data_IF_020138793605
#
_entry.id   IF_020138793605
#
_cell.length_a   1.000
_cell.length_b   1.000
_cell.length_c   1.000
_cell.angle_alpha   90.00
_cell.angle_beta   90.00
_cell.angle_gamma   90.00
#
_symmetry.space_group_name_H-M   'P 1'
#
loop_
_entity.id
_entity.type
_entity.pdbx_description
1 polymer ?
#
# COMPACT_ATOMS: atom_id res chain seq x y z
N UNK A 1 14.14 -18.48 7.32
CA UNK A 1 13.68 -17.09 7.74
C UNK A 1 12.29 -17.21 8.97
N UNK A 2 13.55 -17.14 10.34
CA UNK A 2 12.86 -17.19 11.78
C UNK A 2 12.33 -15.88 12.13
N UNK A 3 12.84 -14.50 11.04
CA UNK A 3 12.83 -13.15 11.43
C UNK A 3 11.57 -12.80 12.63
N UNK A 4 10.09 -12.84 11.80
CA UNK A 4 9.26 -12.67 12.36
C UNK A 4 8.45 -13.67 13.23
N UNK A 5 8.49 -14.95 13.30
CA UNK A 5 8.80 -15.87 14.15
C UNK A 5 9.37 -15.55 15.51
N UNK A 6 10.33 -14.88 15.56
CA UNK A 6 11.29 -14.47 16.79
C UNK A 6 10.86 -13.77 17.18
N UNK A 7 10.50 -12.34 16.48
CA UNK A 7 9.94 -11.04 17.15
C UNK A 7 8.34 -11.51 17.63
N UNK A 8 7.77 -12.33 17.05
CA UNK A 8 6.57 -12.93 18.06
C UNK A 8 6.58 -14.40 19.04
N UNK A 9 7.68 -14.48 19.03
CA UNK A 9 7.97 -15.04 20.28
C UNK A 9 8.31 -14.23 21.44
N UNK A 10 8.97 -13.37 21.00
CA UNK A 10 9.80 -12.28 22.28
C UNK A 10 8.48 -11.43 22.74
N UNK A 11 7.44 -11.14 21.74
CA UNK A 11 6.12 -10.32 22.36
C UNK A 11 5.39 -11.52 23.15
N UNK A 12 5.28 -12.26 22.62
CA UNK A 12 4.29 -13.40 23.59
C UNK A 12 4.70 -14.08 24.94
N UNK A 13 6.54 -13.96 25.03
CA UNK A 13 6.96 -14.05 26.20
C UNK A 13 6.89 -12.57 27.00
N UNK A 14 6.84 -11.61 26.34
CA UNK A 14 7.08 -10.31 26.87
C UNK A 14 5.75 -9.93 27.28
N UNK A 15 4.52 -10.48 26.80
CA UNK A 15 3.43 -10.45 27.12
C UNK A 15 2.50 -11.29 28.15
N UNK A 16 3.67 -12.27 28.53
CA UNK A 16 3.30 -13.49 29.02
C UNK A 16 1.44 -13.91 28.31
N UNK A 17 1.15 -14.32 26.89
CA UNK A 17 0.37 -14.97 26.38
C UNK A 17 0.75 -16.45 25.68
N UNK A 18 0.22 -16.99 26.35
CA UNK A 18 0.55 -18.76 26.36
C UNK A 18 0.13 -19.09 25.00
N UNK A 19 -0.99 -18.96 24.28
CA UNK A 19 -1.91 -19.10 23.48
C UNK A 19 -2.80 -17.80 22.61
N UNK A 20 -2.68 -17.67 21.22
CA UNK A 20 -3.35 -16.95 20.49
C UNK A 20 -4.18 -18.01 19.32
N UNK A 21 -5.10 -17.57 18.64
CA UNK A 21 -6.06 -17.62 17.67
C UNK A 21 -5.61 -17.77 16.45
N UNK A 22 -5.55 -16.37 16.23
CA UNK A 22 -4.76 -16.36 14.29
C UNK A 22 -3.54 -15.27 14.61
N UNK A 23 -3.15 -15.09 13.86
CA UNK A 23 -2.19 -14.14 12.80
C UNK A 23 -2.74 -13.10 12.22
N UNK A 24 -2.67 -12.37 11.92
CA UNK A 24 -2.87 -10.97 11.18
C UNK A 24 -1.59 -9.91 10.77
N UNK A 25 -1.48 -9.73 9.56
CA UNK A 25 -0.42 -9.02 8.74
C UNK A 25 -1.05 -7.38 9.39
N UNK A 26 0.28 -6.71 9.21
CA UNK A 26 0.22 -5.32 9.31
C UNK A 26 -0.80 -4.45 8.11
N UNK A 27 -0.24 -5.21 7.27
CA UNK A 27 -0.87 -4.45 6.25
C UNK A 27 -1.29 -5.95 4.99
N UNK A 28 -2.01 -5.44 3.99
CA UNK A 28 -1.16 -6.29 2.46
C UNK A 28 -0.89 -5.89 1.51
N UNK A 29 0.43 -5.05 1.69
CA UNK A 29 1.54 -5.06 1.20
C UNK A 29 2.73 -5.96 0.98
N UNK A 30 3.07 -6.38 -0.59
CA UNK A 30 4.15 -6.86 -0.92
C UNK A 30 4.70 -8.70 0.22
N UNK A 31 5.48 -8.28 0.66
CA UNK A 31 6.20 -9.55 1.61
C UNK A 31 5.09 -9.29 3.45
N UNK A 32 4.45 -8.27 3.63
CA UNK A 32 3.25 -8.27 4.74
C UNK A 32 2.59 -9.40 4.55
N UNK A 33 1.86 -9.04 3.43
CA UNK A 33 1.34 -10.05 3.64
C UNK A 33 1.58 -11.58 3.57
N UNK A 34 2.59 -12.12 3.22
CA UNK A 34 2.80 -13.36 2.87
C UNK A 34 3.51 -13.94 3.92
N UNK A 35 4.19 -12.92 4.99
CA UNK A 35 4.68 -13.06 6.04
C UNK A 35 3.55 -13.72 7.55
N UNK A 36 2.59 -13.09 7.42
CA UNK A 36 1.33 -13.26 8.42
C UNK A 36 1.07 -14.78 8.20
N UNK A 37 0.86 -14.89 6.81
CA UNK A 37 0.76 -16.62 5.83
C UNK A 37 1.61 -17.53 6.90
N UNK A 38 3.08 -17.36 6.58
CA UNK A 38 3.99 -18.00 7.10
C UNK A 38 4.13 -18.16 8.33
N UNK A 39 4.08 -17.15 9.48
CA UNK A 39 4.30 -17.19 10.81
C UNK A 39 2.63 -18.30 11.05
N UNK A 40 1.17 -17.75 10.95
CA UNK A 40 0.56 -19.04 10.63
C UNK A 40 0.69 -20.09 10.82
N UNK A 41 1.60 -20.81 9.64
CA UNK A 41 1.77 -22.14 8.93
C UNK A 41 2.82 -22.47 10.12
N UNK A 42 3.34 -22.04 10.70
CA UNK A 42 4.87 -22.24 11.69
C UNK A 42 4.34 -22.60 12.98
N UNK A 43 2.75 -21.49 13.70
CA UNK A 43 2.33 -21.91 14.82
C UNK A 43 1.30 -22.81 15.02
N UNK A 44 0.84 -23.15 13.56
CA UNK A 44 -0.04 -23.93 13.24
C UNK A 44 -1.40 -23.59 13.95
N UNK A 45 -2.01 -21.50 13.30
CA UNK A 45 -2.70 -21.01 13.57
C UNK A 45 -3.33 -20.80 11.99
N UNK A 46 -4.47 -20.67 12.08
CA UNK A 46 -4.72 -19.85 10.65
C UNK A 46 -4.56 -18.02 10.67
N UNK A 47 -4.63 -17.44 9.39
CA UNK A 47 -4.64 -16.12 9.45
C UNK A 47 -5.77 -15.53 9.22
N UNK A 48 -5.86 -14.44 9.88
CA UNK A 48 -7.21 -13.58 9.75
C UNK A 48 -7.41 -12.57 8.30
N UNK A 49 -8.44 -13.16 7.43
CA UNK A 49 -8.75 -12.07 6.31
C UNK A 49 -9.34 -10.84 6.74
N UNK A 50 -8.36 -10.15 7.18
CA UNK A 50 -8.24 -8.58 7.78
C UNK A 50 -6.61 -7.97 8.02
N UNK A 51 -6.37 -7.23 8.05
CA UNK A 51 -5.10 -6.13 8.33
C UNK A 51 -5.03 -4.74 9.25
N UNK A 52 -4.22 -4.20 9.74
CA UNK A 52 -4.33 -3.22 10.23
C UNK A 52 -4.90 -2.13 9.51
N UNK A 53 -4.40 -1.73 8.42
CA UNK A 53 -4.31 -0.26 7.53
C UNK A 53 -5.42 -0.40 6.71
N UNK A 54 -5.96 -1.21 5.89
CA UNK A 54 -6.69 -1.14 4.99
C UNK A 54 -5.93 -0.54 3.39
N UNK A 55 -4.44 -0.41 3.59
CA UNK A 55 -4.01 0.69 2.18
C UNK A 55 -2.60 -0.13 3.03
N UNK A 56 -1.67 0.28 1.93
CA UNK A 56 -0.20 0.44 2.61
C UNK A 56 -0.04 1.91 2.59
N UNK A 57 0.81 1.87 4.13
CA UNK A 57 1.50 3.39 4.47
C UNK A 57 3.06 2.84 5.09
N UNK A 58 3.89 4.16 5.13
CA UNK A 58 5.13 3.85 5.06
C UNK A 58 5.54 4.07 6.61
N UNK A 59 4.33 4.03 7.57
CA UNK A 59 4.93 4.58 8.90
C UNK A 59 4.47 2.98 9.92
N UNK A 60 4.74 2.75 11.18
CA UNK A 60 4.12 1.63 11.59
C UNK A 60 3.05 1.77 12.48
N UNK A 61 2.91 2.98 12.86
CA UNK A 61 1.74 3.70 13.39
C UNK A 61 0.58 4.32 12.79
N UNK A 62 0.76 3.86 11.13
CA UNK A 62 -0.54 4.53 10.31
C UNK A 62 -1.61 2.97 10.23
N UNK A 63 -2.15 2.98 10.88
CA UNK A 63 -2.83 1.45 10.99
C UNK A 63 -4.47 2.31 11.82
N UNK A 64 -5.36 1.02 11.59
CA UNK A 64 -6.79 1.87 12.04
C UNK A 64 -6.90 1.80 13.66
N UNK A 65 -5.67 1.24 13.93
CA UNK A 65 -5.73 0.94 15.68
C UNK A 65 -5.28 2.01 16.27
N UNK A 66 -4.13 2.50 16.28
CA UNK A 66 -3.97 4.20 16.32
C UNK A 66 -4.37 5.43 15.93
N UNK A 67 -5.37 4.80 14.64
CA UNK A 67 -6.58 6.17 14.55
C UNK A 67 -7.71 6.09 16.01
N UNK A 68 -7.72 4.82 16.84
CA UNK A 68 -7.85 5.05 18.22
C UNK A 68 -7.42 4.74 19.65
N UNK A 69 -5.88 5.64 19.43
CA UNK A 69 -5.41 5.66 20.29
C UNK A 69 -4.69 4.28 20.77
N UNK A 70 -4.38 3.30 20.44
CA UNK A 70 -4.16 1.89 20.52
C UNK A 70 -2.39 2.18 19.79
N UNK A 71 -1.81 2.03 21.42
CA UNK A 71 -0.26 2.04 20.84
C UNK A 71 0.41 0.77 19.84
N UNK A 72 1.61 0.72 19.52
CA UNK A 72 2.41 -0.05 18.82
C UNK A 72 2.58 -1.11 19.66
N UNK A 73 2.89 -0.10 20.79
CA UNK A 73 4.04 -1.46 21.96
C UNK A 73 2.80 -1.86 22.77
N UNK A 74 3.65 -3.42 23.42
CA UNK A 74 4.21 -4.11 23.55
C UNK A 74 4.86 -4.50 21.70
N UNK A 75 6.28 -4.14 21.51
CA UNK A 75 6.71 -4.63 19.98
C UNK A 75 7.91 -5.43 19.93
N UNK A 76 8.07 -5.82 19.24
CA UNK A 76 9.39 -6.69 19.04
C UNK A 76 9.94 -7.17 17.56
N UNK A 77 11.28 -6.22 17.66
CA UNK A 77 12.22 -6.70 16.38
C UNK A 77 12.84 -7.46 16.22
N UNK A 78 13.47 -8.75 15.40
CA UNK A 78 14.73 -9.79 15.60
C UNK A 78 15.06 -10.02 14.17
N UNK A 79 16.40 -10.69 13.97
CA UNK A 79 16.87 -10.60 12.60
C UNK A 79 17.15 -11.88 12.44
N UNK A 80 16.42 -13.05 12.79
CA UNK A 80 16.25 -14.71 12.82
C UNK A 80 17.47 -15.18 13.00
N UNK A 81 18.48 -14.54 13.36
CA UNK A 81 19.58 -15.48 13.93
C UNK A 81 20.01 -15.33 15.73
N UNK A 82 18.64 -14.82 16.31
CA UNK A 82 18.56 -14.89 17.73
C UNK A 82 18.78 -13.73 18.69
N UNK A 83 18.91 -12.72 17.38
CA UNK A 83 19.07 -11.14 18.30
C UNK A 83 17.56 -10.36 18.49
N UNK A 84 17.71 -9.90 18.89
CA UNK A 84 15.94 -9.51 19.01
C UNK A 84 15.65 -8.14 20.29
N UNK A 85 15.48 -7.50 19.64
CA UNK A 85 14.92 -6.10 20.91
C UNK A 85 13.34 -6.13 20.89
N UNK A 86 12.88 -5.52 22.46
CA UNK A 86 11.86 -5.80 22.72
C UNK A 86 11.37 -4.27 23.27
N UNK A 87 10.42 -3.84 22.80
CA UNK A 87 9.96 -2.25 23.43
C UNK A 87 8.59 -2.48 24.23
N UNK A 88 8.46 -2.28 25.23
CA UNK A 88 7.46 -1.61 25.99
C UNK A 88 6.68 -0.40 27.00
N UNK A 89 7.51 -0.14 26.95
CA UNK A 89 7.13 1.45 27.48
C UNK A 89 6.74 2.67 26.64
N UNK A 90 6.87 2.56 25.73
CA UNK A 90 6.95 4.16 24.90
C UNK A 90 5.50 4.07 24.54
N UNK A 91 4.80 5.06 25.14
CA UNK A 91 3.37 5.87 25.31
C UNK A 91 3.28 6.86 23.97
N UNK A 92 4.65 6.93 23.10
CA UNK A 92 4.58 7.94 21.91
C UNK A 92 4.89 6.96 20.64
N UNK A 93 3.91 6.53 19.88
CA UNK A 93 3.97 5.25 18.84
C UNK A 93 5.44 6.22 17.56
N UNK A 94 5.12 7.68 17.51
CA UNK A 94 6.17 8.10 16.78
C UNK A 94 7.74 7.77 17.17
N UNK A 95 8.10 8.29 18.19
CA UNK A 95 9.29 7.63 19.63
C UNK A 95 9.80 5.76 18.87
N UNK A 96 8.37 5.16 19.10
CA UNK A 96 8.43 3.99 19.19
C UNK A 96 9.16 3.06 17.55
N UNK A 97 8.31 3.93 16.94
CA UNK A 97 8.66 3.76 15.53
C UNK A 97 10.12 3.89 14.96
N UNK A 98 10.87 5.40 15.65
CA UNK A 98 12.22 5.58 15.40
C UNK A 98 13.18 4.40 15.99
N UNK A 99 12.95 3.81 17.15
CA UNK A 99 13.72 3.15 18.41
C UNK A 99 13.59 1.70 17.70
N UNK A 100 11.77 1.73 16.50
CA UNK A 100 12.55 -0.11 16.15
C UNK A 100 13.07 0.15 14.72
N UNK A 101 13.28 1.80 13.71
CA UNK A 101 14.10 1.43 12.72
C UNK A 101 15.46 1.50 13.52
N UNK A 102 15.99 2.46 14.30
CA UNK A 102 17.10 2.32 14.46
C UNK A 102 17.56 0.81 14.86
N UNK A 103 16.39 0.23 15.77
CA UNK A 103 17.20 -1.54 15.49
C UNK A 103 17.32 -2.38 14.64
N UNK A 104 16.51 -2.27 13.67
CA UNK A 104 16.55 -2.60 12.48
C UNK A 104 17.93 -2.56 11.50
N UNK A 105 18.46 -1.19 11.62
CA UNK A 105 19.22 -0.66 11.06
C UNK A 105 20.73 -1.59 11.98
N UNK A 106 20.75 -1.67 13.15
CA UNK A 106 21.88 -2.93 13.71
C UNK A 106 21.35 -4.30 13.56
N UNK A 107 20.91 -3.92 13.45
CA UNK A 107 20.02 -5.72 13.06
C UNK A 107 20.22 -6.24 11.60
N UNK A 108 21.00 -5.66 11.27
CA UNK A 108 21.34 -5.71 9.24
C UNK A 108 20.21 -5.07 8.30
N UNK A 109 19.94 -4.08 8.71
CA UNK A 109 19.05 -3.41 7.75
C UNK A 109 17.62 -4.59 7.15
N UNK A 110 17.64 -5.49 7.94
CA UNK A 110 16.43 -6.45 7.10
C UNK A 110 15.85 -7.30 8.66
N UNK A 111 14.67 -6.85 9.12
CA UNK A 111 14.72 -7.28 10.20
C UNK A 111 13.11 -7.79 10.22
N UNK A 112 12.52 -8.76 11.05
CA UNK A 112 10.97 -9.38 10.98
C UNK A 112 10.12 -8.12 12.35
N UNK A 113 9.29 -7.94 12.47
CA UNK A 113 8.53 -7.25 13.83
C UNK A 113 6.94 -8.32 14.33
N UNK A 114 6.75 -8.24 15.42
CA UNK A 114 5.47 -8.25 15.65
C UNK A 114 5.27 -6.84 16.70
N UNK A 115 3.86 -6.33 16.46
CA UNK A 115 3.91 -5.41 17.37
C UNK A 115 2.53 -5.51 17.81
N UNK A 116 1.46 -5.15 18.95
CA UNK A 116 1.16 -5.31 20.08
C UNK A 116 -0.09 -6.33 19.61
N UNK A 117 -0.31 -7.27 20.57
CA UNK A 117 -0.96 -8.26 20.49
C UNK A 117 -2.69 -7.70 20.44
N UNK A 118 -3.39 -7.85 19.93
CA UNK A 118 -4.59 -7.61 19.98
C UNK A 118 -6.10 -8.86 20.39
N UNK A 119 -6.97 -8.24 20.81
CA UNK A 119 -7.70 -9.14 21.32
C UNK A 119 -9.29 -9.19 20.61
N UNK A 120 -9.75 -10.61 20.60
CA UNK A 120 -11.10 -10.83 19.53
C UNK A 120 -11.88 -9.86 19.38
N UNK A 121 -12.49 -8.85 20.48
CA UNK A 121 -12.98 -8.04 20.12
C UNK A 121 -12.76 -7.00 19.12
N UNK A 122 -11.40 -6.15 19.44
CA UNK A 122 -10.69 -5.25 18.86
C UNK A 122 -10.56 -6.03 17.07
N UNK A 123 -10.17 -6.85 17.41
CA UNK A 123 -9.83 -7.76 15.67
C UNK A 123 -11.12 -7.56 14.99
N UNK A 124 -12.42 -7.73 15.45
CA UNK A 124 -13.95 -7.36 14.43
C UNK A 124 -13.74 -6.24 13.98
N UNK A 125 -13.26 -4.93 14.45
CA UNK A 125 -13.17 -3.81 14.24
C UNK A 125 -11.87 -3.37 13.20
N UNK A 126 -11.40 -4.52 12.66
CA UNK A 126 -10.41 -4.12 11.70
C UNK A 126 -10.69 -4.34 9.90
N UNK A 127 -10.42 -4.16 8.93
CA UNK A 127 -10.33 -3.79 7.88
C UNK A 127 -10.74 -4.81 7.25
N UNK A 128 -11.76 -5.84 7.07
CA UNK A 128 -12.46 -7.14 6.80
C UNK A 128 -11.96 -7.54 5.34
N UNK A 129 -11.79 -8.46 4.72
CA UNK A 129 -11.31 -9.29 3.86
C UNK A 129 -10.65 -8.73 2.34
N UNK A 130 -9.39 -8.44 3.86
CA UNK A 130 -8.57 -7.83 2.71
C UNK A 130 -7.45 -8.50 1.85
N UNK A 131 -7.26 -10.47 2.36
CA UNK A 131 -6.80 -11.36 1.87
C UNK A 131 -7.34 -11.63 0.21
N UNK A 132 -8.84 -11.35 0.75
CA UNK A 132 -9.59 -11.95 -0.43
C UNK A 132 -9.95 -10.78 -1.67
N UNK A 133 -9.98 -9.83 -0.49
CA UNK A 133 -9.51 -8.11 -2.15
C UNK A 133 -8.36 -8.49 -2.83
N UNK A 134 -6.91 -8.61 -2.28
CA UNK A 134 -5.88 -8.85 -3.00
C UNK A 134 -6.10 -10.18 -3.81
N UNK A 135 -6.44 -11.44 -3.38
CA UNK A 135 -7.24 -12.46 -4.51
C UNK A 135 -8.03 -12.26 -5.99
N UNK A 136 -9.07 -11.04 -5.35
CA UNK A 136 -9.91 -10.75 -6.18
C UNK A 136 -9.19 -9.70 -7.65
N UNK A 137 -8.37 -9.32 -6.70
CA UNK A 137 -7.77 -8.37 -7.45
C UNK A 137 -6.53 -8.77 -8.86
N UNK A 138 -5.91 -10.33 -8.14
CA UNK A 138 -4.78 -11.28 -8.94
C UNK A 138 -5.63 -11.82 -9.80
N UNK A 139 -6.41 -12.18 -9.43
CA UNK A 139 -7.73 -12.99 -10.27
C UNK A 139 -8.35 -12.14 -11.51
N UNK A 140 -8.80 -10.80 -11.37
CA UNK A 140 -9.31 -10.51 -12.23
C UNK A 140 -8.11 -10.02 -13.10
N UNK A 141 -6.52 -9.82 -12.63
CA UNK A 141 -5.52 -9.63 -13.42
C UNK A 141 -5.53 -10.81 -14.25
N UNK A 142 -5.61 -12.19 -13.82
CA UNK A 142 -5.17 -13.34 -14.45
C UNK A 142 -5.85 -13.67 -15.50
N UNK A 143 -7.30 -13.15 -15.22
CA UNK A 143 -8.36 -13.76 -15.58
C UNK A 143 -8.21 -12.60 -17.66
N UNK A 144 -8.13 -11.41 -17.16
CA UNK A 144 -7.94 -10.46 -18.32
C UNK A 144 -6.15 -10.75 -19.31
N UNK A 145 -5.69 -11.05 -18.77
CA UNK A 145 -4.31 -11.93 -19.55
C UNK A 145 -4.59 -13.27 -20.34
N UNK A 146 -5.49 -13.95 -19.55
CA UNK A 146 -6.03 -15.50 -20.30
C UNK A 146 -6.72 -14.94 -21.35
N UNK A 147 -8.16 -14.25 -21.30
CA UNK A 147 -8.45 -13.27 -22.17
C UNK A 147 -8.17 -12.57 -23.29
N UNK A 148 -6.95 -12.35 -23.00
CA UNK A 148 -6.11 -11.17 -23.89
C UNK A 148 -6.90 -9.99 -24.18
N UNK A 149 -7.69 -9.49 -22.66
CA UNK A 149 -8.26 -7.76 -22.58
C UNK A 149 -7.53 -7.12 -21.33
N UNK A 150 -7.66 -5.83 -21.61
CA UNK A 150 -6.94 -5.30 -20.97
C UNK A 150 -7.27 -5.08 -19.13
N UNK A 151 -6.25 -5.57 -18.82
CA UNK A 151 -6.55 -6.17 -17.52
C UNK A 151 -6.68 -4.42 -16.55
N UNK A 152 -6.46 -3.36 -16.63
CA UNK A 152 -6.62 -2.05 -16.54
C UNK A 152 -8.63 -1.93 -16.19
N UNK A 153 -8.88 -2.34 -17.24
CA UNK A 153 -10.65 -1.70 -17.63
C UNK A 153 -11.38 -2.47 -16.74
N UNK A 154 -10.76 -4.01 -16.28
CA UNK A 154 -11.51 -5.05 -15.76
C UNK A 154 -11.04 -4.72 -14.65
N UNK A 155 -10.28 -4.62 -13.79
CA UNK A 155 -9.93 -3.79 -12.33
C UNK A 155 -10.02 -2.92 -11.85
N UNK A 156 -10.47 -1.85 -12.89
CA UNK A 156 -11.61 -0.47 -12.62
C UNK A 156 -13.06 -0.33 -12.39
N UNK A 157 -13.34 -1.55 -13.32
CA UNK A 157 -14.72 -1.93 -12.97
C UNK A 157 -15.42 -2.74 -11.89
N UNK A 158 -14.24 -3.24 -11.19
CA UNK A 158 -14.59 -3.69 -10.21
C UNK A 158 -14.12 -3.25 -8.58
N UNK A 159 -13.19 -2.30 -8.96
CA UNK A 159 -12.80 -1.33 -7.45
C UNK A 159 -12.97 -0.23 -7.43
N UNK A 160 -14.09 0.10 -8.60
CA UNK A 160 -14.33 1.72 -8.70
C UNK A 160 -13.37 2.29 -8.76
N UNK A 161 -12.54 2.42 -9.57
CA UNK A 161 -11.22 2.79 -9.52
C UNK A 161 -11.09 4.06 -10.98
N UNK A 162 -10.40 4.87 -10.89
CA UNK A 162 -10.25 5.75 -12.02
C UNK A 162 -8.71 5.21 -13.04
N UNK A 163 -8.64 5.58 -14.42
CA UNK A 163 -7.52 5.97 -15.11
C UNK A 163 -6.75 7.17 -14.80
N UNK A 164 -6.13 7.34 -14.56
CA UNK A 164 -5.50 8.60 -14.39
C UNK A 164 -4.49 9.19 -15.65
N UNK A 165 -3.65 7.96 -16.11
CA UNK A 165 -2.74 8.17 -17.44
C UNK A 165 -2.14 6.88 -17.96
N UNK A 166 -1.94 7.12 -19.19
CA UNK A 166 -1.32 6.33 -19.91
C UNK A 166 0.28 6.65 -20.41
N UNK A 167 1.16 6.05 -20.08
CA UNK A 167 2.49 6.65 -20.91
C UNK A 167 3.54 6.01 -20.19
N UNK A 168 4.68 6.67 -21.24
CA UNK A 168 6.33 5.91 -20.72
C UNK A 168 6.74 7.10 -19.48
N UNK A 169 7.04 5.81 -18.69
CA UNK A 169 8.46 6.98 -17.54
C UNK A 169 9.37 7.75 -18.23
N UNK A 170 9.44 8.52 -18.23
CA UNK A 170 11.03 9.55 -19.02
C UNK A 170 11.61 10.24 -17.43
N UNK A 171 11.38 9.81 -16.29
CA UNK A 171 12.25 10.61 -15.35
C UNK A 171 12.00 9.70 -13.95
N UNK A 172 12.67 9.58 -13.59
CA UNK A 172 12.66 9.10 -12.11
C UNK A 172 13.83 9.67 -10.78
N UNK A 173 13.41 9.81 -10.46
CA UNK A 173 14.30 10.78 -9.09
C UNK A 173 14.00 10.26 -7.80
N UNK A 174 15.04 9.64 -7.16
CA UNK A 174 14.82 9.05 -6.42
C UNK A 174 15.99 9.22 -5.10
N UNK A 175 15.91 9.45 -3.94
CA UNK A 175 16.72 9.53 -2.40
C UNK A 175 16.16 8.64 -1.27
N UNK A 176 16.89 8.14 -0.97
CA UNK A 176 17.10 7.19 -0.08
C UNK A 176 17.71 8.03 1.28
N UNK A 177 16.71 7.93 2.42
CA UNK A 177 17.18 8.52 3.79
C UNK A 177 15.88 7.84 4.69
N UNK A 178 16.87 7.58 5.92
CA UNK A 178 16.40 7.15 6.78
C UNK A 178 15.17 5.80 6.70
N UNK A 179 15.55 4.93 6.07
CA UNK A 179 14.36 3.82 5.90
C UNK A 179 13.43 4.07 5.48
N UNK A 180 13.18 5.48 4.68
CA UNK A 180 12.33 5.90 3.74
C UNK A 180 13.12 6.26 1.52
N UNK A 181 12.06 6.15 1.03
CA UNK A 181 12.73 6.19 -0.43
C UNK A 181 11.56 7.30 -1.09
N UNK A 182 11.88 8.70 -1.01
CA UNK A 182 11.41 9.94 -1.15
C UNK A 182 11.64 9.96 -2.59
N UNK A 183 10.78 10.65 -3.36
CA UNK A 183 11.35 11.26 -4.50
C UNK A 183 9.96 11.15 -5.74
N UNK A 184 9.90 11.86 -7.01
CA UNK A 184 9.25 11.44 -8.24
C UNK A 184 9.50 10.78 -9.19
N UNK A 185 8.84 10.57 -10.13
CA UNK A 185 8.73 10.31 -11.49
C UNK A 185 7.79 10.72 -12.36
N UNK A 186 8.03 11.47 -13.69
CA UNK A 186 7.90 11.84 -14.34
C UNK A 186 7.19 10.79 -15.69
N UNK A 187 5.92 10.93 -16.11
CA UNK A 187 5.94 10.30 -16.99
C UNK A 187 5.18 11.31 -18.43
N UNK A 188 5.49 10.97 -19.50
CA UNK A 188 5.05 11.32 -21.03
C UNK A 188 3.64 10.67 -21.43
N UNK A 189 2.80 11.10 -21.86
CA UNK A 189 1.77 10.31 -22.74
C UNK A 189 2.59 9.35 -24.06
N UNK A 190 2.10 9.06 -24.52
CA UNK A 190 1.78 8.24 -25.88
C UNK A 190 2.00 9.06 -27.00
N UNK A 191 3.02 9.88 -27.91
CA UNK A 191 2.55 9.95 -29.36
C UNK A 191 1.35 9.65 -29.58
N UNK A 192 0.11 9.90 -30.24
CA UNK A 192 -0.31 9.56 -31.26
C UNK A 192 0.31 9.35 -32.21
N UNK A 193 0.21 7.92 -32.57
CA UNK A 193 1.04 7.71 -34.22
C UNK A 193 0.64 8.44 -34.88
N UNK A 194 1.25 9.20 -36.06
CA UNK A 194 0.63 10.22 -37.42
C UNK A 194 -0.07 9.21 -38.03
N UNK A 195 -1.55 9.34 -37.45
CA UNK A 195 -2.30 8.56 -38.78
C UNK A 195 -2.66 9.65 -39.49
N UNK A 196 -2.28 9.71 -41.10
CA UNK A 196 -2.48 10.76 -42.27
C UNK A 196 -1.30 11.84 -41.95
N UNK A 197 -0.29 12.04 -42.93
CA UNK A 197 0.55 12.86 -43.42
C UNK A 197 -0.76 14.24 -43.65
N UNK A 198 -0.64 15.26 -42.19
CA UNK A 198 -1.28 16.40 -42.25
C UNK A 198 -0.29 17.66 -42.04
N UNK A 199 0.54 18.06 -42.96
CA UNK A 199 1.80 19.31 -42.52
C UNK A 199 0.70 20.40 -42.01
N UNK A 200 0.50 21.00 -40.71
CA UNK A 200 0.19 22.01 -40.02
C UNK A 200 0.68 21.92 -38.69
N UNK A 201 1.46 22.55 -38.14
CA UNK A 201 2.08 23.43 -37.21
C UNK A 201 1.71 22.14 -35.70
N UNK A 202 2.84 21.36 -35.52
CA UNK A 202 2.97 20.02 -34.53
C UNK A 202 3.27 21.44 -33.31
N UNK A 203 2.29 22.04 -32.60
CA UNK A 203 2.00 22.67 -31.14
C UNK A 203 1.08 21.28 -30.03
N UNK A 204 2.28 20.37 -30.29
CA UNK A 204 1.71 18.82 -29.37
C UNK A 204 1.93 19.55 -28.09
N UNK A 205 0.78 20.01 -27.05
CA UNK A 205 1.27 20.44 -25.74
C UNK A 205 1.48 19.23 -25.35
N UNK A 206 2.88 19.25 -24.41
CA UNK A 206 3.30 18.48 -24.25
C UNK A 206 2.72 17.92 -23.05
N UNK A 207 1.89 16.62 -22.76
CA UNK A 207 0.79 16.52 -21.60
C UNK A 207 2.08 15.49 -20.92
N UNK A 208 1.95 15.52 -19.39
CA UNK A 208 2.39 15.02 -18.57
C UNK A 208 1.71 14.74 -17.22
N UNK A 209 2.31 13.45 -16.33
CA UNK A 209 1.98 13.18 -15.24
C UNK A 209 3.23 13.29 -14.27
N UNK A 210 3.14 13.79 -13.22
CA UNK A 210 4.42 14.09 -12.45
C UNK A 210 3.74 13.27 -11.16
N UNK A 211 4.30 12.41 -10.28
CA UNK A 211 3.86 11.76 -9.37
C UNK A 211 5.11 11.69 -8.36
N UNK A 212 4.51 12.25 -7.04
CA UNK A 212 6.02 12.06 -5.89
C UNK A 212 5.39 11.19 -4.74
N UNK A 213 6.50 10.27 -4.14
CA UNK A 213 6.35 9.37 -3.74
C UNK A 213 7.22 8.95 -2.18
N UNK A 214 6.54 8.45 -1.31
CA UNK A 214 7.41 8.07 -0.60
C UNK A 214 7.37 7.20 0.24
N UNK A 215 8.01 5.65 -0.30
CA UNK A 215 7.67 4.26 -0.02
C UNK A 215 6.15 4.06 -0.60
N UNK A 216 4.86 5.32 -0.12
CA UNK A 216 4.22 5.00 -1.62
C UNK A 216 4.08 5.90 -2.75
N UNK A 217 3.03 5.87 -3.55
CA UNK A 217 2.55 6.81 -4.30
C UNK A 217 1.75 8.03 -3.82
N UNK A 218 1.96 9.30 -3.32
CA UNK A 218 1.71 10.21 -2.62
C UNK A 218 0.56 10.84 -3.45
N UNK A 219 1.02 11.59 -4.21
CA UNK A 219 -0.31 12.28 -5.32
C UNK A 219 0.15 12.54 -6.91
N UNK A 220 -0.97 12.59 -7.87
CA UNK A 220 -0.48 12.57 -9.32
C UNK A 220 -0.80 13.84 -9.72
N UNK A 221 -0.21 14.36 -10.27
CA UNK A 221 -0.48 16.08 -10.90
C UNK A 221 -0.09 15.68 -12.33
N UNK A 222 -0.77 16.29 -13.15
CA UNK A 222 -1.61 16.51 -14.43
C UNK A 222 -0.80 17.72 -14.93
N UNK A 223 0.34 17.85 -16.03
CA UNK A 223 0.96 18.71 -16.41
C UNK A 223 0.53 19.01 -17.77
N UNK A 224 -0.10 19.91 -18.36
CA UNK A 224 0.01 20.76 -19.83
C UNK A 224 0.43 21.64 -20.20
N UNK A 225 1.38 22.22 -21.23
CA UNK A 225 1.95 23.30 -21.35
C UNK A 225 0.47 24.37 -21.52
N UNK A 226 0.94 25.72 -21.27
CA UNK A 226 0.16 26.75 -20.62
C UNK A 226 -1.29 26.37 -20.01
N UNK A 227 -1.86 25.22 -19.49
CA UNK A 227 -2.73 25.26 -18.07
C UNK A 227 -1.82 25.26 -16.62
N UNK A 228 -3.00 25.49 -16.02
CA UNK A 228 -3.11 25.04 -14.45
C UNK A 228 -2.34 23.86 -14.17
N UNK A 229 -1.48 23.28 -13.17
CA UNK A 229 -1.33 21.77 -12.84
C UNK A 229 -2.49 21.38 -12.03
N UNK A 230 -3.08 20.18 -12.94
CA UNK A 230 -4.42 19.56 -12.15
C UNK A 230 -4.10 18.52 -10.74
N UNK A 231 -4.30 18.41 -9.77
CA UNK A 231 -4.38 17.64 -9.10
C UNK A 231 -5.40 16.13 -9.34
N UNK A 232 -4.81 15.15 -9.87
CA UNK A 232 -6.10 13.80 -10.51
C UNK A 232 -6.05 12.82 -9.17
N UNK A 233 -5.12 13.00 -8.45
CA UNK A 233 -5.34 12.10 -7.21
C UNK A 233 -4.33 12.20 -6.36
N UNK A 234 -4.55 12.06 -4.78
CA UNK A 234 -4.24 12.21 -4.06
C UNK A 234 -4.26 11.46 -2.63
N UNK A 235 -3.14 11.16 -1.33
CA UNK A 235 -3.44 10.28 -0.31
C UNK A 235 -4.68 10.85 0.27
N UNK A 236 -5.23 10.18 0.88
CA UNK A 236 -5.37 8.51 0.98
C UNK A 236 -5.70 7.47 0.05
N UNK A 237 -6.24 7.95 -0.94
CA UNK A 237 -6.44 7.50 -2.15
C UNK A 237 -5.39 6.75 -2.56
N UNK A 238 -5.39 5.32 -2.99
CA UNK A 238 -4.20 4.76 -3.62
C UNK A 238 -4.09 4.87 -4.82
N UNK A 239 -2.52 4.99 -5.31
CA UNK A 239 -2.31 4.96 -6.68
C UNK A 239 -1.08 4.37 -7.17
N UNK A 240 -1.66 3.52 -8.37
CA UNK A 240 -1.34 2.46 -8.38
C UNK A 240 -0.61 2.21 -10.07
N UNK A 241 0.93 2.10 -10.08
CA UNK A 241 1.33 1.79 -11.40
C UNK A 241 1.32 -0.12 -11.80
N UNK A 242 0.76 0.40 -13.40
CA UNK A 242 0.74 -1.08 -13.84
C UNK A 242 1.22 -1.17 -15.44
N UNK A 243 1.92 -2.40 -15.27
CA UNK A 243 2.71 -2.57 -16.24
C UNK A 243 1.74 -2.64 -17.97
N UNK A 244 1.70 -1.81 -18.91
CA UNK A 244 0.54 -1.54 -19.81
C UNK A 244 1.06 -3.01 -20.42
N UNK A 245 1.70 -3.86 -20.49
CA UNK A 245 1.73 -5.15 -21.49
C UNK A 245 1.07 -6.47 -20.29
N UNK A 246 0.91 -6.39 -19.63
CA UNK A 246 0.67 -7.54 -18.57
C UNK A 246 -0.31 -6.61 -16.92
N UNK A 247 -0.18 -5.71 -16.76
CA UNK A 247 -0.91 -5.18 -15.95
C UNK A 247 -0.68 -5.80 -14.63
N UNK A 248 0.62 -6.03 -14.40
CA UNK A 248 1.48 -6.47 -13.44
C UNK A 248 1.52 -5.45 -12.29
N UNK A 249 1.70 -4.94 -11.01
CA UNK A 249 1.98 -4.34 -10.27
C UNK A 249 3.40 -3.64 -10.06
N UNK A 250 3.90 -1.94 -10.23
CA UNK A 250 5.16 -2.00 -9.89
C UNK A 250 5.14 -1.23 -8.90
N UNK A 251 6.18 -1.83 -8.12
CA UNK A 251 6.79 -1.12 -7.01
C UNK A 251 7.67 0.14 -7.10
N UNK A 252 7.54 1.03 -6.20
CA UNK A 252 8.61 2.60 -5.92
C UNK A 252 10.23 1.69 -6.93
N UNK A 253 10.51 0.83 -6.10
CA UNK A 253 11.92 0.13 -6.46
C UNK A 253 12.03 -0.03 -8.42
N UNK A 254 10.69 -0.54 -8.47
CA UNK A 254 10.45 -0.98 -10.47
C UNK A 254 10.77 -0.23 -10.98
N UNK A 255 10.34 1.33 -10.92
CA UNK A 255 10.01 1.77 -11.67
C UNK A 255 11.69 2.72 -12.42
N UNK A 256 11.36 2.39 -13.82
CA UNK A 256 12.54 3.06 -14.78
C UNK A 256 12.39 3.61 -15.84
N UNK A 257 13.32 4.49 -16.32
CA UNK A 257 12.99 5.08 -17.41
C UNK A 257 12.73 4.08 -18.92
N UNK A 258 11.78 4.40 -19.52
CA UNK A 258 11.07 3.30 -20.17
C UNK A 258 10.13 2.66 -20.55
N UNK A 259 9.66 2.28 -19.16
CA UNK A 259 8.30 1.36 -18.47
C UNK A 259 7.01 2.16 -19.30
N UNK A 260 6.30 1.70 -20.05
CA UNK A 260 4.76 2.04 -20.29
C UNK A 260 3.90 1.47 -19.08
N UNK A 261 2.91 2.21 -19.03
CA UNK A 261 2.55 1.82 -17.61
C UNK A 261 0.98 2.77 -17.74
N UNK A 262 -0.01 2.30 -17.07
CA UNK A 262 -1.09 3.03 -17.02
C UNK A 262 -0.98 3.16 -14.88
N UNK A 263 -1.48 4.07 -15.02
CA UNK A 263 -1.52 4.68 -13.82
C UNK A 263 -2.92 4.96 -13.29
N UNK A 264 -3.10 4.15 -11.95
CA UNK A 264 -4.24 4.34 -11.58
C UNK A 264 -4.61 4.60 -10.58
N UNK A 265 -5.96 5.45 -10.36
CA UNK A 265 -6.26 5.62 -8.22
C UNK A 265 -7.55 4.06 -8.29
N UNK A 266 -7.28 4.32 -7.36
CA UNK A 266 -8.65 3.52 -6.19
C UNK A 266 -8.96 4.24 -5.38
N UNK A 267 -10.24 4.46 -4.64
CA UNK A 267 -10.65 5.31 -3.90
C UNK A 267 -10.37 4.85 -2.08
N UNK A 268 -9.86 5.69 -1.02
CA UNK A 268 -9.52 5.20 -0.10
C UNK A 268 -10.47 4.53 0.61
N UNK A 269 -10.18 3.65 1.71
CA UNK A 269 -11.07 3.04 2.69
C UNK A 269 -11.42 4.11 3.68
N UNK A 270 -12.52 4.27 3.70
CA UNK A 270 -13.54 5.18 4.65
C UNK A 270 -13.32 5.70 5.76
N UNK A 271 -12.12 4.94 6.38
CA UNK A 271 -11.73 4.95 7.89
C UNK A 271 -9.92 6.07 7.58
N UNK A 272 -10.07 6.43 6.50
CA UNK A 272 -9.04 6.94 5.97
C UNK A 272 -9.46 8.83 5.64
N UNK A 273 -10.28 8.53 5.69
CA UNK A 273 -11.29 10.16 5.11
C UNK A 273 -12.24 10.45 6.06
N UNK A 274 -11.96 10.24 7.17
CA UNK A 274 -12.00 10.81 8.23
C UNK A 274 -11.34 11.47 8.56
N UNK A 275 -11.77 13.35 9.62
CA UNK A 275 -10.94 14.09 10.22
C UNK A 275 -9.54 13.62 10.32
N UNK A 276 -9.68 12.32 11.66
CA UNK A 276 -8.46 11.81 12.19
C UNK A 276 -7.56 11.01 10.95
N UNK A 277 -8.16 10.39 10.23
CA UNK A 277 -7.68 9.37 9.14
C UNK A 277 -6.68 10.67 8.37
N UNK A 278 -7.17 11.76 8.26
CA UNK A 278 -6.46 12.95 6.91
C UNK A 278 -5.49 13.54 7.95
N UNK A 279 -5.59 13.72 8.60
CA UNK A 279 -4.49 13.94 10.07
C UNK A 279 -3.54 12.87 10.05
N UNK A 280 -3.72 11.67 10.07
CA UNK A 280 -2.28 10.74 10.23
C UNK A 280 -2.08 9.94 8.91
N UNK A 281 -2.87 9.66 7.63
CA UNK A 281 -2.63 9.40 6.66
C UNK A 281 -2.88 10.44 5.25
N UNK A 282 -3.29 11.59 5.34
CA UNK A 282 -4.21 12.29 4.25
C UNK A 282 -2.47 13.50 3.70
N UNK A 283 -2.77 14.57 2.82
CA UNK A 283 -1.83 15.21 1.96
C UNK A 283 -1.20 15.80 3.39
N UNK A 284 -1.03 16.33 4.34
CA UNK A 284 -0.69 17.57 5.42
C UNK A 284 0.57 16.09 6.07
N UNK A 285 -0.45 15.10 6.33
CA UNK A 285 1.02 13.66 7.09
C UNK A 285 1.88 13.41 6.37
N UNK A 286 2.06 14.04 4.91
CA UNK A 286 3.45 14.15 4.05
C UNK A 286 3.77 15.44 4.15
N UNK A 287 3.60 16.17 4.39
CA UNK A 287 3.60 17.55 4.05
C UNK A 287 3.38 18.44 2.82
N UNK A 288 2.27 17.69 2.26
CA UNK A 288 1.82 18.45 1.27
C UNK A 288 0.72 19.11 1.43
N UNK A 289 1.16 20.71 0.70
CA UNK A 289 -0.08 21.56 1.05
C UNK A 289 -1.04 21.40 -0.72
N UNK A 290 -2.18 20.58 -0.22
CA UNK A 290 -3.07 20.32 -1.00
C UNK A 290 -4.36 19.75 -0.35
N UNK A 291 -5.32 19.88 -0.77
CA UNK A 291 -6.34 19.80 -0.29
C UNK A 291 -7.29 18.21 -0.47
N UNK A 292 -7.23 17.12 0.27
CA UNK A 292 -7.75 16.11 -0.53
C UNK A 292 -9.14 16.04 -0.84
N UNK A 293 -9.42 15.55 -2.36
CA UNK A 293 -10.40 15.56 -2.90
C UNK A 293 -11.30 13.85 -3.88
N UNK A 294 -11.45 13.11 -3.15
CA UNK A 294 -11.81 11.49 -3.53
C UNK A 294 -11.72 11.42 -5.17
N UNK A 295 -10.97 10.15 -5.71
CA UNK A 295 -10.92 9.85 -6.97
C UNK A 295 -12.25 9.58 -7.72
N UNK A 296 -13.16 8.28 -6.35
CA UNK A 296 -14.35 7.92 -6.53
C UNK A 296 -15.25 9.03 -6.00
N UNK A 297 -16.27 8.98 -7.23
CA UNK A 297 -17.86 9.52 -6.69
C UNK A 297 -19.19 8.10 -6.05
N UNK A 298 -18.56 7.37 -6.26
CA UNK A 298 -19.01 5.96 -5.74
C UNK A 298 -19.15 5.35 -4.00
N UNK A 299 -20.42 4.95 -3.30
CA UNK A 299 -20.30 4.49 -2.18
C UNK A 299 -19.03 3.71 -1.91
N UNK A 300 -18.49 3.40 -0.95
CA UNK A 300 -17.66 2.76 -0.60
C UNK A 300 -18.07 1.47 -0.44
N UNK A 301 -18.00 0.21 -0.84
CA UNK A 301 -18.51 -1.21 -1.03
C UNK A 301 -17.29 -2.32 -0.29
N UNK A 302 -17.44 -2.37 1.31
CA UNK A 302 -16.74 -3.08 1.77
C UNK A 302 -16.35 -4.81 0.28
N UNK A 303 -14.99 -4.62 1.11
CA UNK A 303 -14.97 -6.20 0.30
C UNK A 303 -15.99 -7.43 0.46
N UNK A 304 -15.89 -8.42 -0.27
CA UNK A 304 -16.51 -9.80 -0.16
C UNK A 304 -15.64 -10.50 0.08
N UNK A 305 -15.78 -11.62 1.16
CA UNK A 305 -14.75 -12.86 1.04
C UNK A 305 -15.18 -13.53 0.26
N UNK A 306 -13.72 -14.18 -0.25
CA UNK A 306 -13.64 -15.37 -1.34
C UNK A 306 -14.35 -16.73 -0.89
N UNK A 307 -14.91 -16.42 0.31
CA UNK A 307 -15.89 -17.65 0.76
C UNK A 307 -17.26 -17.28 0.18
N UNK A 308 -17.46 -16.35 0.67
CA UNK A 308 -18.98 -15.92 0.49
C UNK A 308 -18.72 -15.56 -1.40
N UNK A 309 -17.95 -15.57 -1.96
CA UNK A 309 -17.93 -15.60 -3.39
C UNK A 309 -17.90 -17.19 -4.09
N UNK A 310 -17.35 -17.68 -3.55
CA UNK A 310 -16.78 -19.19 -3.92
C UNK A 310 -17.03 -20.23 -3.15
N UNK A 311 -17.46 -20.17 -1.84
CA UNK A 311 -17.55 -21.36 -1.11
C UNK A 311 -18.79 -22.29 -0.80
N UNK A 312 -19.68 -21.86 -1.54
CA UNK A 312 -21.03 -22.44 -1.95
C UNK A 312 -21.41 -23.26 -2.76
N UNK A 313 -20.23 -24.51 -2.16
CA UNK A 313 -20.17 -25.68 -3.12
C UNK A 313 -19.51 -27.02 -2.88
N UNK A 314 -18.95 -26.89 -1.37
CA UNK A 314 -18.12 -28.41 -0.81
C UNK A 314 -19.26 -28.53 0.20
#
# INVERSE_FOLDING_TARGET
MHEVIDAMNAVLETTNITSFDAVIPNEIGGMNAFEALLAAYHFGKSTLDADCVARAYPYLWQTVRCLRDVPVVPAAVADGAGKREVFTAETDNFRAEELMRDACTDLGSLAGICLNPLNGSEARTLPRNSYSLAWCIGRSIALSRSKKIDPVTALLKEQNGALLFRGKIISVVRQVAKGFTRGSVLLSAFSEEPTSRSSGENNSSLTTLAVEFENENLCAVLKQEGEEDKVLAICPDLICFLDLANGAPLGISDYKYGLRVSVVALTAPPVWTTERGLEMGGPSAFGLDMKYTPVGTGAYEPPKSVWQMFGKGQ
#
